data_IF_684659372243
#
_entry.id   IF_684659372243
#
_cell.length_a   1.000
_cell.length_b   1.000
_cell.length_c   1.000
_cell.angle_alpha   90.00
_cell.angle_beta   90.00
_cell.angle_gamma   90.00
#
_symmetry.space_group_name_H-M   'P 1'
#
loop_
_entity.id
_entity.type
_entity.pdbx_description
1 polymer ?
#
# COMPACT_ATOMS: atom_id res chain seq x y z
N UNK A 1 3.02 -17.06 0.10
CA UNK A 1 2.98 -17.40 -1.08
C UNK A 1 4.38 -16.80 -1.89
N UNK A 2 5.06 -18.17 -2.75
CA UNK A 2 6.39 -17.85 -3.78
C UNK A 2 5.43 -17.15 -5.25
N UNK A 3 5.89 -16.16 -6.06
CA UNK A 3 5.88 -15.95 -7.26
C UNK A 3 6.73 -16.11 -8.08
N UNK A 4 6.95 -16.75 -8.60
CA UNK A 4 8.34 -16.70 -9.38
C UNK A 4 9.44 -16.73 -9.05
N UNK A 5 9.74 -17.62 -7.83
CA UNK A 5 10.77 -17.22 -6.44
C UNK A 5 11.19 -15.89 -6.18
N UNK A 6 10.17 -15.05 -5.51
CA UNK A 6 9.84 -14.03 -5.20
C UNK A 6 8.17 -14.15 -3.90
N UNK A 7 8.84 -14.04 -3.14
CA UNK A 7 8.03 -13.70 -2.05
C UNK A 7 7.05 -12.66 -2.21
N UNK A 8 5.30 -13.21 -2.25
CA UNK A 8 4.55 -12.36 -2.88
C UNK A 8 3.36 -12.50 -1.86
N UNK A 9 2.04 -11.57 -2.08
CA UNK A 9 0.93 -11.65 -1.41
C UNK A 9 -0.43 -11.42 -2.45
N UNK A 10 -1.41 -12.06 -2.24
CA UNK A 10 -2.68 -11.69 -3.19
C UNK A 10 -3.60 -10.93 -2.41
N UNK A 11 -3.77 -9.66 -3.23
CA UNK A 11 -4.79 -8.84 -2.61
C UNK A 11 -6.12 -9.09 -3.42
N UNK A 12 -7.05 -9.64 -2.89
CA UNK A 12 -8.58 -9.89 -3.53
C UNK A 12 -9.41 -8.90 -2.72
N UNK A 13 -10.41 -8.48 -4.03
CA UNK A 13 -11.37 -7.35 -3.70
C UNK A 13 -12.57 -8.44 -3.82
N UNK A 14 -13.41 -8.51 -2.61
CA UNK A 14 -14.89 -9.51 -2.22
C UNK A 14 -15.66 -8.38 -2.69
N UNK A 15 -16.44 -9.09 -3.74
CA UNK A 15 -18.21 -8.74 -3.28
C UNK A 15 -18.17 -8.21 -2.44
N UNK A 16 -19.19 -7.07 -2.44
CA UNK A 16 -20.26 -6.65 -1.10
C UNK A 16 -21.46 -6.58 -1.24
N UNK A 17 -22.38 -7.55 -0.56
CA UNK A 17 -23.77 -8.14 -0.32
C UNK A 17 -24.70 -6.82 -0.26
N UNK A 18 -23.96 -5.47 0.09
CA UNK A 18 -25.11 -4.72 0.52
C UNK A 18 -25.29 -3.69 -0.69
N UNK A 19 -24.42 -3.87 -1.88
CA UNK A 19 -24.10 -2.88 -3.17
C UNK A 19 -24.76 -3.73 -4.05
N UNK A 20 -25.05 -2.85 -5.02
CA UNK A 20 -26.06 -3.51 -6.10
C UNK A 20 -25.18 -4.38 -7.32
N UNK A 21 -25.01 -5.28 -7.23
CA UNK A 21 -24.26 -6.29 -8.25
C UNK A 21 -23.41 -5.64 -9.46
N UNK A 22 -24.09 -4.38 -10.32
CA UNK A 22 -23.28 -3.90 -11.11
C UNK A 22 -22.36 -3.07 -11.06
N UNK A 23 -23.11 -1.84 -9.94
CA UNK A 23 -22.01 -1.03 -8.90
C UNK A 23 -20.87 -1.49 -8.28
N UNK A 24 -21.13 -2.57 -7.50
CA UNK A 24 -19.55 -3.47 -6.95
C UNK A 24 -18.95 -3.68 -7.93
N UNK A 25 -19.36 -4.31 -9.09
CA UNK A 25 -18.46 -4.80 -10.04
C UNK A 25 -17.58 -3.91 -11.12
N UNK A 26 -18.60 -2.53 -11.03
CA UNK A 26 -18.09 -1.45 -11.42
C UNK A 26 -16.49 -0.95 -10.89
N UNK A 27 -17.12 -0.44 -9.28
CA UNK A 27 -16.66 -0.11 -8.46
C UNK A 27 -15.06 -1.06 -8.08
N UNK A 28 -14.91 -2.27 -8.24
CA UNK A 28 -14.19 -2.91 -7.96
C UNK A 28 -13.49 -3.23 -9.12
N UNK A 29 -13.89 -3.14 -10.17
CA UNK A 29 -12.80 -2.54 -11.38
C UNK A 29 -11.95 -1.94 -11.33
N UNK A 30 -12.80 -0.48 -11.33
CA UNK A 30 -12.21 0.19 -11.41
C UNK A 30 -10.79 0.52 -10.14
N UNK A 31 -11.21 -0.10 -8.88
CA UNK A 31 -10.15 -0.18 -7.99
C UNK A 31 -8.94 -0.91 -8.48
N UNK A 32 -9.53 -1.91 -8.77
CA UNK A 32 -7.93 -2.92 -9.13
C UNK A 32 -7.29 -2.16 -10.55
N UNK A 33 -7.70 -1.95 -11.10
CA UNK A 33 -7.16 -1.42 -12.23
C UNK A 33 -6.03 0.04 -11.79
N UNK A 34 -6.84 0.97 -11.33
CA UNK A 34 -6.47 2.18 -10.24
C UNK A 34 -5.13 1.85 -9.62
N UNK A 35 -5.22 1.21 -8.60
CA UNK A 35 -3.92 0.40 -7.25
C UNK A 35 -3.23 0.15 -8.11
N UNK A 36 -3.57 -1.02 -9.41
CA UNK A 36 -2.01 -1.55 -9.79
C UNK A 36 -1.34 -0.50 -10.20
N UNK A 37 -1.88 0.31 -11.56
CA UNK A 37 -1.34 1.62 -12.29
C UNK A 37 -0.71 2.52 -11.72
N UNK A 38 -1.49 2.83 -9.57
CA UNK A 38 -0.49 3.67 -8.96
C UNK A 38 0.29 3.18 -8.56
N UNK A 39 0.60 1.33 -8.08
CA UNK A 39 1.37 1.27 -7.69
C UNK A 39 3.18 1.09 -8.96
N UNK A 40 2.94 1.28 -9.94
CA UNK A 40 3.75 0.64 -10.64
C UNK A 40 4.41 2.35 -11.46
N UNK A 41 3.19 3.68 -11.26
CA UNK A 41 3.29 4.72 -11.55
C UNK A 41 4.68 4.99 -10.15
N UNK A 42 4.12 5.01 -8.70
CA UNK A 42 4.92 5.53 -7.50
C UNK A 42 6.46 5.01 -7.76
N UNK A 43 6.41 3.59 -8.12
CA UNK A 43 7.73 3.03 -7.97
C UNK A 43 8.55 3.77 -9.40
N UNK A 44 7.73 3.97 -10.22
CA UNK A 44 8.48 4.70 -11.53
C UNK A 44 9.07 5.83 -11.06
N UNK A 45 8.94 6.32 -10.17
CA UNK A 45 9.40 7.87 -9.65
C UNK A 45 10.59 7.55 -8.61
N UNK A 46 10.78 6.18 -8.27
CA UNK A 46 11.38 5.90 -6.98
C UNK A 46 11.15 5.90 -5.64
N UNK A 47 10.02 6.09 -5.89
CA UNK A 47 9.42 5.74 -4.00
C UNK A 47 8.55 4.44 -4.03
N UNK A 48 9.23 4.40 -2.82
CA UNK A 48 9.28 2.65 -2.10
C UNK A 48 7.49 2.27 -1.91
N UNK A 49 7.12 1.10 -2.99
CA UNK A 49 6.09 0.84 -2.88
C UNK A 49 5.81 -0.51 -3.55
N UNK A 50 4.83 -1.65 -2.79
CA UNK A 50 4.95 -2.64 -3.13
C UNK A 50 4.96 -3.01 -4.84
N UNK A 51 6.00 -3.94 -5.61
CA UNK A 51 6.54 -4.61 -6.97
C UNK A 51 4.90 -5.25 -6.91
N UNK A 52 3.85 -4.93 -8.41
CA UNK A 52 3.00 -5.68 -9.10
C UNK A 52 3.56 -6.66 -9.31
N UNK A 53 3.56 -7.97 -9.43
CA UNK A 53 3.48 -8.79 -10.08
C UNK A 53 2.55 -9.85 -11.22
N UNK A 54 1.18 -9.75 -11.04
CA UNK A 54 0.41 -9.94 -11.58
C UNK A 54 -1.07 -9.54 -11.18
N UNK A 55 -1.50 -8.89 -12.49
CA UNK A 55 -3.06 -8.40 -11.97
C UNK A 55 -4.09 -9.41 -12.95
N UNK A 56 -4.86 -9.96 -11.94
CA UNK A 56 -6.30 -10.68 -12.30
C UNK A 56 -7.36 -9.48 -12.21
N UNK A 57 -7.67 -9.11 -13.47
CA UNK A 57 -9.21 -8.56 -13.59
C UNK A 57 -10.55 -9.18 -13.25
N UNK A 58 -10.13 -10.58 -14.00
CA UNK A 58 -11.42 -11.57 -13.49
C UNK A 58 -11.86 -11.77 -12.34
N UNK A 59 -10.61 -12.51 -11.43
CA UNK A 59 -11.11 -12.55 -10.16
C UNK A 59 -10.99 -11.40 -9.37
N UNK A 60 -10.47 -10.15 -9.82
CA UNK A 60 -10.20 -8.89 -8.74
C UNK A 60 -9.24 -9.08 -7.91
N UNK A 61 -8.06 -9.86 -8.43
CA UNK A 61 -6.87 -10.18 -7.94
C UNK A 61 -5.92 -9.00 -8.16
N UNK A 62 -4.60 -8.81 -7.52
CA UNK A 62 -3.26 -8.42 -7.69
C UNK A 62 -2.48 -9.08 -6.65
N UNK A 63 -1.84 -10.09 -7.62
CA UNK A 63 -0.48 -9.98 -7.15
C UNK A 63 1.03 -9.52 -7.01
N UNK A 64 1.24 -9.03 -5.77
CA UNK A 64 2.22 -8.33 -5.79
C UNK A 64 3.08 -8.85 -4.11
N UNK A 65 4.59 -7.40 -4.53
CA UNK A 65 5.56 -8.18 -3.47
C UNK A 65 5.37 -8.08 -2.25
N UNK A 66 5.58 -9.23 -1.05
CA UNK A 66 5.33 -8.87 0.22
C UNK A 66 6.15 -8.61 0.82
N UNK A 67 5.98 -7.33 1.41
CA UNK A 67 6.77 -6.41 2.09
C UNK A 67 7.44 -7.14 3.33
N UNK A 68 8.40 -7.43 4.12
CA UNK A 68 8.75 -7.26 4.90
C UNK A 68 8.38 -6.26 5.97
N UNK A 69 8.09 -6.17 6.58
CA UNK A 69 7.66 -4.83 7.81
C UNK A 69 6.57 -5.24 8.78
N UNK A 70 6.46 -3.86 9.34
CA UNK A 70 5.35 -3.71 10.21
C UNK A 70 4.52 -2.53 10.39
N UNK A 71 3.51 -2.16 9.62
CA UNK A 71 2.50 -1.06 10.07
C UNK A 71 3.09 -0.09 10.60
N UNK A 72 2.73 1.44 10.10
CA UNK A 72 3.28 2.67 11.10
C UNK A 72 2.34 2.52 11.92
N UNK A 73 0.77 2.52 11.82
CA UNK A 73 0.27 1.97 13.33
C UNK A 73 0.73 1.19 14.10
N UNK A 74 0.90 -0.32 14.04
CA UNK A 74 1.44 -0.56 15.00
C UNK A 74 2.26 -0.48 15.38
N UNK A 75 3.30 0.02 14.36
CA UNK A 75 5.07 0.67 15.39
C UNK A 75 4.59 1.93 15.80
N UNK A 76 3.34 2.81 15.76
CA UNK A 76 2.63 3.79 16.92
C UNK A 76 2.52 3.34 18.28
N UNK A 77 1.25 2.25 17.65
CA UNK A 77 0.97 1.76 19.02
C UNK A 77 1.91 0.67 20.29
N UNK A 78 2.82 0.42 19.61
CA UNK A 78 3.66 -0.09 20.26
C UNK A 78 4.92 0.79 21.34
N UNK A 79 5.19 2.04 20.67
CA UNK A 79 5.93 3.23 21.30
C UNK A 79 4.64 4.45 21.48
N UNK A 80 3.91 4.55 22.10
CA UNK A 80 2.75 5.57 22.49
C UNK A 80 3.36 6.62 23.64
N UNK A 81 4.31 6.15 24.41
CA UNK A 81 4.87 6.74 25.61
C UNK A 81 6.20 7.05 24.81
N UNK A 82 6.69 6.87 24.23
CA UNK A 82 7.83 7.14 23.52
C UNK A 82 8.06 8.06 22.55
N UNK A 83 8.29 9.37 22.92
CA UNK A 83 8.98 10.22 21.72
C UNK A 83 10.07 10.38 21.09
N UNK A 84 10.56 9.16 21.16
CA UNK A 84 12.35 9.00 21.07
C UNK A 84 12.72 9.88 19.97
N UNK A 85 13.64 10.05 19.49
CA UNK A 85 14.32 10.57 18.14
C UNK A 85 14.04 9.14 17.57
N UNK A 86 13.92 8.09 16.80
CA UNK A 86 13.36 6.84 16.11
C UNK A 86 12.06 6.80 15.32
N UNK A 87 11.24 7.27 16.66
CA UNK A 87 9.97 7.52 16.38
C UNK A 87 9.83 9.11 15.36
N UNK A 88 10.46 10.27 15.71
CA UNK A 88 10.51 11.46 15.02
C UNK A 88 11.27 11.19 13.98
N UNK A 89 12.43 10.39 13.52
CA UNK A 89 12.91 10.36 12.27
C UNK A 89 12.10 9.61 11.38
N UNK A 90 11.38 8.47 12.07
CA UNK A 90 10.57 7.54 11.45
C UNK A 90 8.93 8.49 10.53
N UNK A 91 8.53 9.41 11.60
CA UNK A 91 7.53 10.04 11.15
C UNK A 91 8.15 11.24 10.01
N UNK A 92 9.28 11.75 10.56
CA UNK A 92 10.02 12.26 9.16
C UNK A 92 10.07 11.91 7.98
N UNK A 93 10.55 10.28 8.04
CA UNK A 93 10.31 10.06 6.60
C UNK A 93 9.04 9.31 5.63
N UNK A 94 8.19 9.37 6.69
CA UNK A 94 6.37 9.13 6.20
C UNK A 94 6.08 10.41 5.89
N UNK A 95 6.57 11.40 6.32
CA UNK A 95 6.39 13.11 5.79
C UNK A 95 6.87 13.51 4.62
N UNK A 96 8.39 12.88 4.51
CA UNK A 96 9.34 12.99 2.71
C UNK A 96 8.80 11.96 2.22
N UNK A 97 8.03 11.05 2.07
CA UNK A 97 7.75 9.90 1.39
C UNK A 97 6.38 10.61 0.55
N UNK A 98 5.27 11.12 1.45
CA UNK A 98 4.10 11.85 1.28
C UNK A 98 4.53 12.84 0.41
N UNK A 99 5.66 13.92 0.40
CA UNK A 99 6.02 15.32 -0.24
C UNK A 99 6.51 14.90 -1.27
N UNK A 100 7.65 13.43 -1.25
CA UNK A 100 7.88 13.18 -2.70
C UNK A 100 6.26 12.44 -3.86
N UNK A 101 5.65 12.03 -3.44
CA UNK A 101 4.26 11.50 -4.10
C UNK A 101 3.10 12.90 -4.03
N UNK A 102 3.34 13.66 -3.34
CA UNK A 102 3.02 15.21 -3.96
C UNK A 102 3.58 15.62 -4.73
N UNK A 103 5.11 16.12 -5.12
CA UNK A 103 5.79 16.86 -5.88
C UNK A 103 5.70 15.77 -7.52
N UNK A 104 5.32 15.16 -7.43
CA UNK A 104 4.95 13.69 -8.61
C UNK A 104 3.39 13.85 -9.33
N UNK A 105 2.56 15.15 -8.27
CA UNK A 105 1.57 15.07 -8.81
C UNK A 105 0.72 13.80 -8.68
N UNK A 106 0.76 13.36 -7.50
CA UNK A 106 0.34 11.71 -7.05
C UNK A 106 -0.88 12.34 -5.71
N UNK A 107 -2.05 12.36 -5.74
CA UNK A 107 -2.70 12.09 -4.97
C UNK A 107 -3.34 10.54 -4.30
N UNK A 108 -2.59 10.03 -2.64
CA UNK A 108 -2.64 9.02 -2.61
C UNK A 108 -4.24 8.35 -2.30
N UNK A 109 -4.85 9.58 -1.62
CA UNK A 109 -6.86 9.60 -1.55
C UNK A 109 -6.94 8.86 -0.49
N UNK A 110 -6.06 7.88 0.50
CA UNK A 110 -6.91 7.31 1.62
C UNK A 110 -5.59 7.24 2.27
N UNK A 111 -4.91 8.63 2.96
CA UNK A 111 -3.59 8.02 3.77
C UNK A 111 -3.60 7.77 5.34
N UNK A 112 -3.62 6.95 5.58
CA UNK A 112 -3.51 5.94 6.77
C UNK A 112 -2.15 5.52 7.59
N UNK A 113 -1.98 5.85 8.72
CA UNK A 113 -0.89 4.96 9.00
C UNK A 113 -1.07 3.13 9.41
N UNK A 114 -2.04 2.32 8.66
CA UNK A 114 -2.05 1.51 8.40
C UNK A 114 -1.88 1.25 7.23
N UNK A 115 -1.89 2.27 5.98
CA UNK A 115 -1.27 2.40 4.14
C UNK A 115 0.54 2.00 4.55
N UNK A 116 0.89 2.36 5.53
CA UNK A 116 2.40 2.66 5.50
C UNK A 116 2.69 1.36 5.89
N UNK A 117 3.88 1.01 5.47
CA UNK A 117 5.14 -0.16 6.00
C UNK A 117 5.86 0.25 6.40
N UNK A 118 7.06 0.09 7.33
CA UNK A 118 8.29 0.10 7.90
C UNK A 118 9.06 -1.19 7.26
N UNK A 119 10.14 -1.21 6.26
CA UNK A 119 11.19 -1.79 6.27
C UNK A 119 12.17 -2.01 7.48
N UNK A 120 12.60 -3.64 7.48
CA UNK A 120 13.79 -3.49 8.53
C UNK A 120 15.19 -2.43 8.62
N UNK A 121 15.10 -2.10 7.47
CA UNK A 121 16.05 -0.71 7.54
C UNK A 121 15.77 0.75 7.56
N UNK A 122 14.24 0.29 8.31
CA UNK A 122 13.69 1.69 8.43
C UNK A 122 13.05 2.98 7.65
N UNK A 123 12.80 2.30 6.23
CA UNK A 123 12.62 2.60 4.80
C UNK A 123 10.90 2.52 4.58
N UNK A 124 10.25 3.49 4.84
CA UNK A 124 8.37 3.88 4.33
C UNK A 124 8.23 3.17 3.31
N UNK A 125 7.43 2.27 3.30
CA UNK A 125 7.03 1.76 1.75
C UNK A 125 5.33 2.20 2.01
N UNK A 126 5.02 3.10 0.84
CA UNK A 126 3.58 3.12 0.47
C UNK A 126 2.86 2.18 -0.19
N UNK A 127 2.08 1.83 0.81
CA UNK A 127 1.09 1.01 0.19
C UNK A 127 -0.39 1.08 0.05
N UNK A 128 -1.15 1.58 -1.11
CA UNK A 128 -1.87 1.37 -1.43
C UNK A 128 -3.44 0.52 -1.14
N UNK A 129 -3.75 0.79 0.26
CA UNK A 129 -5.01 -0.09 0.80
C UNK A 129 -4.01 -1.83 1.64
N UNK A 130 -3.65 -1.27 2.49
CA UNK A 130 -3.51 -2.68 3.92
C UNK A 130 -5.15 -2.73 4.17
N UNK A 131 -5.81 -3.71 4.58
CA UNK A 131 -7.10 -3.99 4.93
C UNK A 131 -8.08 -3.59 4.71
N UNK A 132 -9.49 -3.15 4.01
CA UNK A 132 -10.47 -3.31 3.49
C UNK A 132 -11.03 -3.66 2.28
#
# INVERSE_FOLDING_TARGET
>A
MDYGGRPAIVKERFAKKYRHPTLDKKINNQRVQTEAKMLVRVRGFGIDAPAVYFVDKVNKRIVMEHILGVSFKSYIYQHQTDLSEDMREKAKKVGQAIGDLHKNDIIHGDLTTSNMLIRPNGQIVLSLFLYI
#
